data_IF_427452584305
#
_entry.id   IF_427452584305
#
_cell.length_a   1.000
_cell.length_b   1.000
_cell.length_c   1.000
_cell.angle_alpha   90.00
_cell.angle_beta   90.00
_cell.angle_gamma   90.00
#
_symmetry.space_group_name_H-M   'P 1'
#
loop_
_entity.id
_entity.type
_entity.pdbx_description
1 polymer ?
#
# COMPACT_ATOMS: atom_id res chain seq x y z
N UNK A 1 -24.91 -8.65 11.15
CA UNK A 1 -24.08 -8.09 9.93
C UNK A 1 -22.68 -7.23 9.93
N UNK A 2 -21.80 -8.04 9.30
CA UNK A 2 -20.59 -7.50 9.43
C UNK A 2 -20.36 -6.54 8.50
N UNK A 3 -19.91 -5.45 8.88
CA UNK A 3 -19.41 -4.34 7.58
C UNK A 3 -18.07 -4.45 7.49
N UNK A 4 -17.83 -4.04 6.13
CA UNK A 4 -16.28 -4.09 6.04
C UNK A 4 -16.23 -2.32 4.81
N UNK A 5 -14.87 -2.09 4.54
CA UNK A 5 -14.82 -1.05 3.68
C UNK A 5 -13.61 -1.60 2.65
N UNK A 6 -14.40 -1.69 1.41
CA UNK A 6 -13.13 -1.66 0.25
C UNK A 6 -13.10 -0.55 -0.27
N UNK A 7 -11.52 -0.26 -0.19
CA UNK A 7 -10.79 1.17 -0.82
C UNK A 7 -10.41 1.20 -2.32
N UNK A 8 -11.03 2.12 -3.35
CA UNK A 8 -10.70 2.30 -4.65
C UNK A 8 -10.68 3.34 -5.29
N UNK A 9 -10.62 3.43 -6.67
CA UNK A 9 -10.30 4.91 -6.92
C UNK A 9 -11.88 5.62 -7.28
N UNK A 10 -11.66 6.92 -7.62
CA UNK A 10 -12.86 7.65 -8.11
C UNK A 10 -13.55 7.34 -9.12
N UNK A 11 -12.40 6.97 -9.96
CA UNK A 11 -12.98 6.57 -11.46
C UNK A 11 -14.02 5.26 -11.75
N UNK A 12 -13.45 4.43 -10.60
CA UNK A 12 -14.40 3.01 -10.62
C UNK A 12 -15.78 3.15 -9.54
N UNK A 13 -16.13 4.82 -9.26
CA UNK A 13 -17.18 4.35 -8.56
C UNK A 13 -18.78 4.33 -9.31
N UNK A 14 -18.55 4.82 -10.10
CA UNK A 14 -20.09 4.40 -10.94
C UNK A 14 -19.93 3.10 -11.46
N UNK A 15 -19.12 3.10 -11.78
CA UNK A 15 -19.16 1.19 -12.61
C UNK A 15 -19.48 0.36 -11.00
N UNK A 16 -19.08 0.34 -9.98
CA UNK A 16 -19.19 -0.37 -8.83
C UNK A 16 -20.70 0.25 -8.25
N UNK A 17 -21.26 1.51 -8.23
CA UNK A 17 -22.93 1.67 -8.06
C UNK A 17 -23.53 0.61 -8.54
N UNK A 18 -23.32 1.01 -10.11
CA UNK A 18 -24.16 -0.17 -10.92
C UNK A 18 -24.21 -1.62 -10.84
N UNK A 19 -22.99 -2.21 -10.55
CA UNK A 19 -22.32 -3.70 -10.60
C UNK A 19 -22.24 -3.98 -9.15
N UNK A 20 -21.81 -3.14 -8.40
CA UNK A 20 -21.25 -4.00 -7.19
C UNK A 20 -19.38 -4.14 -7.42
N UNK A 21 -19.08 -4.82 -6.07
CA UNK A 21 -17.33 -5.14 -5.87
C UNK A 21 -17.76 -6.16 -7.09
N UNK A 22 -16.80 -6.92 -8.22
CA UNK A 22 -16.23 -7.97 -8.88
C UNK A 22 -14.91 -8.50 -7.78
N UNK A 23 -15.49 -9.71 -7.60
CA UNK A 23 -13.96 -10.48 -6.77
C UNK A 23 -13.34 -10.36 -8.19
N UNK A 24 -11.73 -10.17 -7.75
CA UNK A 24 -10.85 -9.76 -8.23
C UNK A 24 -9.69 -11.08 -8.05
N UNK A 25 -8.76 -11.88 -8.92
CA UNK A 25 -7.53 -12.74 -8.27
C UNK A 25 -6.45 -11.60 -7.71
N UNK A 26 -5.68 -11.94 -6.68
CA UNK A 26 -4.78 -11.17 -5.86
C UNK A 26 -3.52 -13.00 -5.97
N UNK A 27 -2.37 -12.50 -5.60
CA UNK A 27 -1.78 -13.47 -5.39
C UNK A 27 -0.73 -13.53 -6.67
N UNK A 28 0.61 -14.54 -6.30
CA UNK A 28 1.41 -15.05 -7.27
C UNK A 28 1.89 -16.34 -7.29
N UNK A 29 1.86 -16.64 -8.73
CA UNK A 29 2.49 -18.44 -8.86
C UNK A 29 0.93 -19.03 -8.46
N UNK A 30 1.13 -19.95 -7.56
CA UNK A 30 0.51 -21.08 -7.82
C UNK A 30 -0.58 -20.86 -6.17
N UNK A 31 -0.38 -19.38 -5.62
CA UNK A 31 -0.87 -19.24 -4.21
C UNK A 31 -2.05 -17.97 -4.64
N UNK A 32 -2.93 -18.56 -5.53
CA UNK A 32 -4.11 -17.18 -5.84
C UNK A 32 -5.56 -17.26 -5.37
N UNK A 33 -5.70 -16.24 -5.00
CA UNK A 33 -6.73 -15.99 -4.04
C UNK A 33 -8.22 -15.21 -5.03
N UNK A 34 -9.10 -15.49 -5.27
CA UNK A 34 -10.19 -14.94 -5.88
C UNK A 34 -11.39 -14.24 -4.97
N UNK A 35 -11.33 -12.97 -4.71
CA UNK A 35 -12.65 -12.38 -4.01
C UNK A 35 -12.53 -10.96 -3.68
N UNK A 36 -13.00 -10.22 -3.13
CA UNK A 36 -12.88 -8.46 -2.91
C UNK A 36 -12.25 -8.44 -1.52
N UNK A 37 -11.24 -7.95 -1.65
CA UNK A 37 -9.85 -7.14 -0.52
C UNK A 37 -10.63 -5.97 -0.46
N UNK A 38 -11.19 -6.59 1.61
CA UNK A 38 -11.67 -5.41 1.96
C UNK A 38 -10.83 -5.04 3.68
N UNK A 39 -11.34 -4.11 4.24
CA UNK A 39 -10.69 -4.04 5.82
C UNK A 39 -12.30 -3.66 6.37
N UNK A 40 -11.58 -4.33 7.86
CA UNK A 40 -12.86 -4.28 9.02
C UNK A 40 -13.06 -2.56 9.55
N UNK A 41 -14.10 -2.47 9.16
CA UNK A 41 -14.82 -1.08 9.72
C UNK A 41 -14.33 -0.99 11.02
N UNK A 42 -13.65 -0.57 12.32
CA UNK A 42 -13.35 -0.27 13.36
C UNK A 42 -13.83 1.43 14.07
N UNK A 43 -14.17 1.29 15.44
CA UNK A 43 -14.48 2.29 15.68
C UNK A 43 -13.08 3.44 15.86
N UNK A 44 -11.89 3.18 15.56
CA UNK A 44 -11.28 4.29 14.93
C UNK A 44 -10.83 4.12 13.62
N UNK A 45 -11.00 5.80 13.13
CA UNK A 45 -11.01 5.59 11.64
C UNK A 45 -9.49 5.57 10.95
N UNK A 46 -8.36 5.66 11.60
CA UNK A 46 -7.47 5.93 11.15
C UNK A 46 -7.14 3.95 10.67
N UNK A 47 -7.32 3.23 11.43
CA UNK A 47 -7.00 1.56 11.90
C UNK A 47 -8.31 1.29 10.71
N UNK A 48 -9.24 1.51 10.34
CA UNK A 48 -10.36 1.20 8.95
C UNK A 48 -9.64 1.97 7.48
N UNK A 49 -9.18 3.04 7.80
CA UNK A 49 -8.87 3.59 6.84
C UNK A 49 -7.22 3.81 6.19
N UNK A 50 -6.15 3.03 6.76
CA UNK A 50 -4.86 2.93 7.35
C UNK A 50 -4.35 2.65 5.65
N UNK A 51 -4.60 2.21 4.83
CA UNK A 51 -4.24 1.88 3.63
C UNK A 51 -4.23 3.08 2.68
N UNK A 52 -5.02 4.09 3.10
CA UNK A 52 -5.79 5.21 2.13
C UNK A 52 -3.99 6.11 1.17
N UNK A 53 -3.15 6.11 1.97
CA UNK A 53 -1.86 7.05 1.76
C UNK A 53 -1.31 5.94 0.80
N UNK A 54 -0.67 4.66 1.17
CA UNK A 54 -0.03 3.56 0.16
C UNK A 54 -0.97 3.25 -0.76
N UNK A 55 -2.40 3.06 -0.73
CA UNK A 55 -3.16 2.74 -2.14
C UNK A 55 -2.56 4.28 -3.13
N UNK A 56 -2.72 5.33 -2.98
CA UNK A 56 -2.77 6.49 -2.89
C UNK A 56 -1.17 6.66 -3.89
N UNK A 57 -0.01 6.38 -3.40
CA UNK A 57 1.59 6.55 -3.75
C UNK A 57 1.46 5.75 -5.18
N UNK A 58 0.39 4.91 -5.62
CA UNK A 58 -0.01 4.12 -6.85
C UNK A 58 -0.58 4.87 -7.65
N UNK A 59 -1.42 5.54 -7.19
CA UNK A 59 -2.53 6.42 -8.20
C UNK A 59 -2.60 7.82 -7.98
N UNK A 60 -3.03 8.39 -9.46
CA UNK A 60 -3.19 10.02 -8.93
C UNK A 60 -4.79 9.92 -8.48
N UNK A 61 -5.35 9.53 -8.69
CA UNK A 61 -7.08 9.56 -8.39
C UNK A 61 -7.39 9.50 -7.01
N UNK A 62 -7.95 10.07 -6.69
CA UNK A 62 -8.85 10.03 -5.36
C UNK A 62 -9.26 8.57 -4.92
N UNK A 63 -8.78 8.19 -3.62
CA UNK A 63 -9.18 7.24 -2.52
C UNK A 63 -10.53 7.10 -2.52
N UNK A 64 -11.38 6.09 -3.03
CA UNK A 64 -13.19 6.37 -2.18
C UNK A 64 -12.97 5.01 -0.75
N UNK A 65 -13.93 4.92 -0.13
CA UNK A 65 -14.34 3.97 1.10
C UNK A 65 -15.67 3.70 0.38
N UNK A 66 -15.69 1.75 0.04
CA UNK A 66 -16.95 1.70 -0.46
C UNK A 66 -17.39 0.53 0.52
N UNK A 67 -18.66 0.96 1.73
CA UNK A 67 -18.50 0.22 2.66
C UNK A 67 -20.29 -0.82 2.25
N UNK A 68 -19.75 -2.18 2.61
CA UNK A 68 -21.05 -2.89 2.63
C UNK A 68 -20.59 -3.76 3.74
N UNK A 69 -21.84 -4.19 3.85
CA UNK A 69 -22.37 -5.88 4.70
C UNK A 69 -22.41 -7.14 4.08
N UNK A 70 -22.14 -7.81 5.20
CA UNK A 70 -22.56 -8.93 5.03
C UNK A 70 -22.81 -10.12 5.64
N UNK A 71 -23.33 -11.22 5.60
CA UNK A 71 -24.32 -12.08 6.37
C UNK A 71 -22.71 -12.27 7.80
N UNK A 72 -23.12 -12.66 9.04
CA UNK A 72 -22.62 -13.10 10.06
C UNK A 72 -21.44 -14.15 9.86
N UNK A 73 -22.33 -15.25 9.27
CA UNK A 73 -21.92 -16.25 9.06
C UNK A 73 -21.18 -16.55 7.85
N UNK A 74 -21.04 -15.32 6.96
CA UNK A 74 -20.26 -15.33 6.02
C UNK A 74 -18.53 -16.48 5.92
N UNK A 75 -17.93 -16.66 5.36
CA UNK A 75 -16.67 -17.13 5.08
C UNK A 75 -16.07 -16.17 4.24
N UNK A 76 -14.60 -15.53 5.09
CA UNK A 76 -13.77 -14.66 4.95
C UNK A 76 -12.43 -15.34 5.44
N UNK A 77 -11.65 -14.54 4.53
CA UNK A 77 -10.05 -15.01 4.78
C UNK A 77 -9.89 -13.52 5.52
N UNK A 78 -8.89 -13.44 6.75
CA UNK A 78 -8.58 -12.39 7.68
C UNK A 78 -7.21 -13.24 7.82
N UNK A 79 -6.21 -11.64 7.36
CA UNK A 79 -4.66 -11.50 7.48
C UNK A 79 -4.21 -10.68 8.47
N UNK A 80 -2.94 -10.20 8.35
CA UNK A 80 -2.14 -9.12 9.03
C UNK A 80 -1.22 -9.30 7.28
N UNK A 81 -1.11 -7.76 7.07
CA UNK A 81 -0.28 -7.62 6.16
C UNK A 81 1.06 -8.66 5.74
N UNK A 82 1.24 -9.29 4.94
CA UNK A 82 2.58 -10.14 4.38
C UNK A 82 2.03 -11.64 5.23
N UNK A 83 1.22 -11.74 5.75
CA UNK A 83 1.11 -13.14 6.46
C UNK A 83 0.12 -13.45 5.46
N UNK A 84 -0.22 -15.59 5.90
CA UNK A 84 -1.09 -15.75 5.61
C UNK A 84 -2.36 -15.70 5.89
N UNK A 85 -3.53 -15.43 5.31
CA UNK A 85 -5.24 -15.51 5.87
C UNK A 85 -5.75 -16.20 6.40
N UNK A 86 -6.02 -16.28 7.79
CA UNK A 86 -6.78 -17.17 8.36
C UNK A 86 -8.68 -17.76 7.87
N UNK A 87 -9.10 -18.47 6.90
CA UNK A 87 -10.54 -18.35 7.32
C UNK A 87 -11.10 -18.83 8.36
N UNK A 88 -12.30 -17.77 8.42
CA UNK A 88 -12.90 -17.51 9.33
C UNK A 88 -13.95 -17.05 9.02
N UNK A 89 -15.45 -16.54 10.42
CA UNK A 89 -16.98 -16.25 9.86
C UNK A 89 -16.82 -14.57 9.82
N UNK A 90 -17.48 -13.88 9.52
CA UNK A 90 -17.38 -12.56 9.14
C UNK A 90 -17.35 -11.70 10.52
N UNK A 91 -18.19 -11.81 11.34
CA UNK A 91 -18.67 -11.84 13.04
C UNK A 91 -16.91 -12.09 13.49
N UNK A 92 -16.75 -12.79 13.48
CA UNK A 92 -14.91 -13.92 14.22
C UNK A 92 -14.19 -12.83 13.78
N UNK A 93 -14.06 -12.46 12.31
CA UNK A 93 -12.76 -12.08 11.73
C UNK A 93 -12.90 -10.17 12.19
N UNK A 94 -14.12 -9.76 12.60
CA UNK A 94 -14.53 -8.28 13.33
C UNK A 94 -13.87 -8.19 14.47
N UNK A 95 -14.38 -9.45 15.68
CA UNK A 95 -13.74 -9.59 16.83
C UNK A 95 -12.37 -9.88 16.44
N UNK A 96 -11.98 -10.58 15.66
CA UNK A 96 -10.15 -10.20 16.09
C UNK A 96 -9.74 -9.20 15.95
N UNK A 97 -10.22 -8.20 15.06
CA UNK A 97 -9.86 -7.21 14.61
C UNK A 97 -10.04 -5.64 15.74
N UNK A 98 -11.34 -6.12 16.33
CA UNK A 98 -11.31 -5.16 17.44
C UNK A 98 -10.68 -5.42 18.64
N UNK A 99 -10.29 -6.55 18.62
CA UNK A 99 -9.54 -6.70 20.23
C UNK A 99 -8.04 -6.64 20.12
N UNK A 100 -7.43 -6.98 18.59
CA UNK A 100 -6.45 -6.77 18.77
C UNK A 100 -6.22 -5.17 18.35
N UNK A 101 -5.67 -4.74 19.07
CA UNK A 101 -5.28 -2.59 18.78
C UNK A 101 -4.08 -2.92 17.66
N UNK A 102 -3.32 -4.35 17.39
CA UNK A 102 -2.83 -4.18 16.10
C UNK A 102 -3.23 -3.74 14.67
N UNK A 103 -2.27 -3.13 14.24
CA UNK A 103 -2.98 -2.38 12.75
C UNK A 103 -2.53 -3.40 11.75
N UNK A 104 -3.31 -3.15 10.44
CA UNK A 104 -2.71 -3.88 9.45
C UNK A 104 -3.60 -4.88 9.14
N UNK A 105 -4.45 -5.27 9.62
CA UNK A 105 -5.84 -6.06 8.97
C UNK A 105 -6.27 -5.74 7.58
N UNK A 106 -5.92 -7.57 6.82
CA UNK A 106 -6.72 -7.56 6.14
C UNK A 106 -7.97 -8.44 5.29
N UNK A 107 -9.01 -7.74 4.81
CA UNK A 107 -10.00 -9.03 4.55
C UNK A 107 -10.03 -9.34 3.60
N UNK A 108 -10.31 -11.05 2.92
CA UNK A 108 -10.64 -11.01 1.74
C UNK A 108 -12.22 -11.69 1.77
N UNK A 109 -13.40 -11.29 1.41
CA UNK A 109 -14.47 -11.95 0.79
C UNK A 109 -14.29 -12.62 -0.33
N UNK A 110 -14.54 -13.99 -0.32
CA UNK A 110 -14.32 -14.82 -1.43
C UNK A 110 -15.27 -14.84 -2.76
N UNK A 111 -16.11 -14.37 -2.69
CA UNK A 111 -17.04 -13.81 -3.88
C UNK A 111 -16.81 -11.89 -4.33
N UNK A 112 -18.19 -12.06 -4.99
CA UNK A 112 -18.43 -10.41 -5.68
C UNK A 112 -19.44 -10.16 -4.61
N UNK A 113 -19.52 -8.93 -4.47
CA UNK A 113 -20.73 -7.89 -3.54
C UNK A 113 -21.61 -7.31 -4.31
N UNK A 114 -22.75 -7.80 -4.25
CA UNK A 114 -23.88 -6.95 -5.12
C UNK A 114 -23.73 -5.39 -4.64
N UNK A 115 -24.29 -4.71 -5.64
CA UNK A 115 -24.84 -3.74 -5.64
C UNK A 115 -25.49 -3.38 -4.29
N UNK A 116 -26.59 -3.86 -3.85
CA UNK A 116 -27.64 -4.04 -2.70
C UNK A 116 -27.29 -4.22 -1.60
N UNK A 117 -25.68 -5.07 -0.94
CA UNK A 117 -25.24 -5.31 0.04
C UNK A 117 -24.11 -4.18 0.30
N UNK A 118 -24.13 -2.76 -0.81
CA UNK A 118 -23.36 -1.52 -0.57
C UNK A 118 -23.99 -0.66 0.59
N UNK A 119 -23.18 -0.11 1.08
CA UNK A 119 -24.25 0.75 2.10
C UNK A 119 -23.95 2.08 1.88
N UNK A 120 -23.00 2.46 1.67
CA UNK A 120 -22.06 4.03 1.19
C UNK A 120 -21.00 3.47 0.41
N UNK A 121 -20.66 4.94 -0.32
CA UNK A 121 -19.70 5.09 -0.93
C UNK A 121 -19.32 6.39 -0.73
N UNK A 122 -17.77 6.23 -0.09
CA UNK A 122 -17.26 7.83 0.70
C UNK A 122 -16.24 8.26 0.18
N UNK A 123 -16.18 9.90 -0.62
CA UNK A 123 -14.91 9.79 -0.70
C UNK A 123 -14.42 10.20 0.78
N UNK A 124 -12.29 9.67 0.93
CA UNK A 124 -11.40 9.68 2.01
C UNK A 124 -11.19 10.84 2.02
N UNK A 125 -10.24 11.65 3.36
CA UNK A 125 -9.19 12.40 3.53
C UNK A 125 -8.07 11.39 3.06
N UNK A 126 -7.31 11.99 2.10
CA UNK A 126 -6.32 11.61 1.33
C UNK A 126 -4.87 11.72 2.20
N UNK A 127 -5.07 12.32 3.36
CA UNK A 127 -4.15 12.38 4.09
C UNK A 127 -3.64 11.33 5.24
N UNK A 128 -4.86 10.44 5.02
CA UNK A 128 -4.53 9.43 6.19
C UNK A 128 -3.85 7.79 6.15
N UNK A 129 -3.27 7.17 6.83
CA UNK A 129 -2.62 6.27 6.80
C UNK A 129 -1.45 5.99 6.65
N UNK A 130 -1.02 5.01 6.21
CA UNK A 130 0.58 4.63 6.15
C UNK A 130 1.06 5.09 5.12
N UNK A 131 2.50 5.55 4.69
CA UNK A 131 3.47 5.64 3.94
C UNK A 131 3.95 4.35 3.34
N UNK A 132 3.94 3.19 4.09
CA UNK A 132 4.29 2.21 3.47
C UNK A 132 3.93 0.98 4.04
N UNK A 133 3.96 0.53 5.35
CA UNK A 133 3.06 -0.60 6.32
C UNK A 133 3.15 -0.39 7.59
N UNK A 134 1.87 -0.34 8.84
CA UNK A 134 2.09 -0.46 9.14
C UNK A 134 2.82 -0.16 10.61
N UNK A 135 3.92 -1.17 10.45
CA UNK A 135 5.42 -1.34 11.31
C UNK A 135 6.57 -0.53 10.61
N UNK A 136 6.11 0.41 9.98
CA UNK A 136 7.50 1.16 9.22
C UNK A 136 7.81 2.31 10.15
N UNK A 137 7.08 2.63 11.18
CA UNK A 137 7.27 3.41 11.73
C UNK A 137 8.46 3.64 13.12
N UNK A 138 9.58 4.17 13.02
CA UNK A 138 10.73 3.56 14.03
C UNK A 138 11.48 2.70 13.41
N UNK A 139 11.32 1.86 12.20
CA UNK A 139 12.24 1.49 11.28
C UNK A 139 13.15 1.99 10.80
N UNK A 140 14.36 1.90 10.95
CA UNK A 140 15.41 3.35 9.48
C UNK A 140 15.07 2.61 8.15
N UNK A 141 14.94 3.52 7.80
CA UNK A 141 14.38 3.31 6.14
C UNK A 141 15.89 3.20 5.72
N UNK A 142 16.09 1.83 5.06
CA UNK A 142 17.50 1.08 4.17
C UNK A 142 17.04 2.33 3.00
N UNK A 143 17.73 3.44 2.84
CA UNK A 143 17.91 4.01 1.95
C UNK A 143 18.69 4.23 0.74
N UNK A 144 18.47 4.56 -0.33
CA UNK A 144 17.15 5.41 -0.75
C UNK A 144 16.13 4.84 -1.26
N UNK A 145 15.04 5.26 -0.72
CA UNK A 145 13.38 5.06 -1.37
C UNK A 145 13.69 6.04 -2.55
N UNK A 146 13.24 5.57 -3.68
CA UNK A 146 12.68 6.73 -4.39
C UNK A 146 11.17 7.53 -4.06
N UNK A 147 10.91 8.79 -4.13
CA UNK A 147 10.27 9.38 -4.09
C UNK A 147 10.28 10.27 -2.93
N UNK A 148 10.96 10.90 -2.34
CA UNK A 148 10.68 12.65 -1.52
C UNK A 148 11.47 13.48 -2.96
N UNK A 149 10.62 14.55 -3.01
CA UNK A 149 10.28 15.69 -3.36
C UNK A 149 12.15 15.60 -3.62
N UNK A 150 12.84 16.07 -4.73
CA UNK A 150 13.90 16.10 -5.02
C UNK A 150 15.07 14.95 -4.99
N UNK A 151 14.99 13.68 -4.56
CA UNK A 151 15.22 12.84 -4.52
C UNK A 151 15.98 12.47 -5.77
N UNK A 152 15.83 12.34 -7.03
CA UNK A 152 17.09 12.47 -8.26
C UNK A 152 17.49 13.74 -8.32
N UNK A 153 16.89 14.63 -8.64
CA UNK A 153 17.48 16.32 -8.45
C UNK A 153 18.84 15.81 -7.50
N UNK A 154 18.95 15.08 -6.26
CA UNK A 154 19.54 15.02 -5.08
C UNK A 154 20.90 14.93 -5.56
N UNK A 155 20.32 13.37 -6.36
CA UNK A 155 21.81 12.53 -6.30
C UNK A 155 21.95 12.70 -7.93
N UNK A 156 21.18 13.50 -8.61
CA UNK A 156 22.00 14.08 -9.70
C UNK A 156 23.46 14.96 -9.41
N UNK A 157 22.50 16.23 -8.44
CA UNK A 157 23.50 17.07 -8.03
C UNK A 157 24.60 16.28 -6.90
N UNK A 158 24.81 15.31 -6.77
CA UNK A 158 25.83 14.71 -5.75
C UNK A 158 26.83 14.13 -6.43
N UNK A 159 26.06 13.32 -7.98
CA UNK A 159 27.08 12.72 -8.81
C UNK A 159 27.65 14.18 -9.76
N UNK A 160 26.99 15.50 -9.84
CA UNK A 160 27.84 16.26 -10.67
C UNK A 160 28.71 17.21 -9.89
N UNK A 161 28.29 17.23 -8.49
CA UNK A 161 29.17 18.01 -7.32
C UNK A 161 30.53 16.82 -7.39
N UNK A 162 30.34 15.50 -7.47
CA UNK A 162 31.63 14.67 -7.28
C UNK A 162 32.56 14.81 -8.43
N UNK A 163 31.79 14.53 -9.30
CA UNK A 163 31.97 14.87 -11.07
C UNK A 163 33.11 16.22 -10.79
N UNK A 164 32.43 17.11 -10.68
CA UNK A 164 33.09 18.15 -10.49
C UNK A 164 34.49 18.70 -9.54
N UNK A 165 34.28 18.15 -8.25
CA UNK A 165 35.19 17.81 -7.43
C UNK A 165 36.65 16.57 -8.07
N UNK A 166 36.28 15.48 -8.52
CA UNK A 166 37.35 14.91 -9.73
C UNK A 166 37.58 15.53 -10.37
N UNK A 167 36.97 16.46 -11.24
CA UNK A 167 37.77 17.33 -12.50
C UNK A 167 38.23 18.31 -11.91
N UNK A 168 38.04 18.97 -10.91
CA UNK A 168 39.20 19.93 -9.66
C UNK A 168 40.27 19.19 -8.88
N UNK A 169 39.68 18.08 -9.01
CA UNK A 169 40.76 17.10 -8.15
C UNK A 169 42.37 16.52 -9.10
N UNK A 170 41.62 15.81 -10.80
CA UNK A 170 42.09 15.63 -11.49
C UNK A 170 42.76 16.69 -12.46
N UNK A 171 42.03 17.90 -12.57
CA UNK A 171 43.32 19.15 -13.50
C UNK A 171 43.77 19.97 -12.35
N UNK A 172 44.10 19.22 -11.26
CA UNK A 172 45.24 20.16 -10.25
C UNK A 172 46.72 19.21 -10.44
N UNK A 173 46.33 17.56 -10.83
CA UNK A 173 47.83 16.91 -11.06
C UNK A 173 47.40 16.78 -12.70
N UNK A 174 48.92 17.34 -13.17
CA UNK A 174 49.16 16.93 -14.64
C UNK A 174 49.35 15.13 -14.71
N UNK A 175 48.80 15.24 -16.26
CA UNK A 175 48.58 13.64 -16.50
C UNK A 175 49.83 12.73 -16.58
N UNK A 176 51.16 13.83 -16.74
CA UNK A 176 52.11 12.96 -16.76
C UNK A 176 52.72 12.48 -15.39
N UNK A 177 51.79 12.30 -13.95
CA UNK A 177 51.83 11.82 -13.34
C UNK A 177 51.47 10.09 -12.79
N UNK A 178 50.58 10.09 -13.88
CA UNK A 178 50.17 8.31 -13.77
C UNK A 178 50.77 7.50 -14.73
N UNK A 179 51.48 7.73 -14.98
CA UNK A 179 52.60 6.93 -16.66
C UNK A 179 53.46 6.09 -15.41
N UNK A 180 52.69 5.12 -14.84
CA UNK A 180 54.34 4.31 -14.65
C UNK A 180 55.06 3.87 -15.85
N UNK A 181 56.24 4.19 -15.47
CA UNK A 181 57.52 3.53 -16.74
C UNK A 181 57.49 2.02 -16.06
N UNK A 182 57.53 0.82 -17.04
CA UNK A 182 58.31 -0.65 -16.36
C UNK A 182 56.96 -1.07 -15.83
N UNK A 183 56.64 -2.85 -16.52
CA UNK A 183 57.87 -3.84 -17.07
C UNK A 183 56.69 -4.56 -18.10
N UNK A 184 57.14 -5.20 -19.81
CA UNK A 184 57.95 -5.19 -19.86
C UNK A 184 58.78 -5.35 -20.71
#
# INVERSE_FOLDING_TARGET
MATFVHLTIEPSVPSIRRNGLKASRFGKGNDTSKGVFCFPVQADFFATHQWVRELRRRSRAMICGVYFRVPDAEAVQIGRFGKKGQELRADEALTIAHNNSLLGWEVVVPRSIAPSEIIRIKKLPQIIGWRLYPEAKGTRPVWPTAGTFGASKMRDAITESERLEEDRYFSRFPAEWYSDQGSE
#
